data_IF_253469641595
#
_entry.id   IF_253469641595
#
_cell.length_a   1.000
_cell.length_b   1.000
_cell.length_c   1.000
_cell.angle_alpha   90.00
_cell.angle_beta   90.00
_cell.angle_gamma   90.00
#
_symmetry.space_group_name_H-M   'P 1'
#
loop_
_entity.id
_entity.type
_entity.pdbx_description
1 polymer ?
#
# COMPACT_ATOMS: atom_id res chain seq x y z
N UNK A 1 13.98 -19.21 -17.12
CA UNK A 1 13.39 -18.70 -16.94
C UNK A 1 13.78 -17.92 -15.28
N UNK A 2 14.18 -16.53 -15.54
CA UNK A 2 14.50 -15.87 -14.60
C UNK A 2 14.06 -14.89 -13.16
N UNK A 3 14.14 -15.26 -12.28
CA UNK A 3 13.53 -14.88 -11.26
C UNK A 3 14.04 -13.73 -10.95
N UNK A 4 13.22 -12.74 -11.60
CA UNK A 4 13.01 -11.09 -10.76
C UNK A 4 12.96 -10.86 -9.27
N UNK A 5 13.45 -10.98 -8.32
CA UNK A 5 13.28 -10.55 -7.24
C UNK A 5 12.90 -8.78 -7.32
N UNK A 6 11.79 -8.48 -7.30
CA UNK A 6 11.49 -7.42 -6.97
C UNK A 6 11.98 -7.09 -5.41
N UNK A 7 12.90 -6.36 -5.78
CA UNK A 7 13.56 -6.13 -3.90
C UNK A 7 12.87 -5.07 -3.37
N UNK A 8 11.88 -5.38 -3.36
CA UNK A 8 10.83 -3.94 -2.82
C UNK A 8 11.00 -3.86 -1.29
N UNK A 9 11.74 -3.15 -0.69
CA UNK A 9 12.04 -2.68 1.09
C UNK A 9 10.66 -1.60 1.03
N UNK A 10 9.85 -1.99 2.68
CA UNK A 10 9.46 -1.38 3.15
C UNK A 10 9.82 0.38 3.49
N UNK A 11 11.50 0.38 3.13
CA UNK A 11 11.97 1.48 3.66
C UNK A 11 11.52 2.60 2.56
N UNK A 12 11.95 2.18 1.00
CA UNK A 12 11.80 2.84 0.29
C UNK A 12 10.11 2.97 -0.43
N UNK A 13 9.28 2.28 0.46
CA UNK A 13 7.82 2.64 -0.27
C UNK A 13 7.25 3.75 0.94
N UNK A 14 7.70 3.42 2.36
CA UNK A 14 7.89 4.60 3.18
C UNK A 14 8.53 5.96 1.93
N UNK A 15 9.17 6.38 1.93
CA UNK A 15 10.04 7.35 1.52
C UNK A 15 9.73 7.84 -0.05
N UNK A 16 9.21 7.24 -0.54
CA UNK A 16 8.11 7.35 -1.38
C UNK A 16 6.96 7.83 -1.41
N UNK A 17 6.21 8.09 -0.31
CA UNK A 17 5.15 8.29 0.22
C UNK A 17 3.92 7.58 -0.22
N UNK A 18 4.17 6.51 -1.04
CA UNK A 18 3.27 5.47 -1.58
C UNK A 18 2.18 4.63 -0.57
N UNK A 19 2.14 4.71 0.50
CA UNK A 19 1.44 4.35 1.54
C UNK A 19 0.14 5.77 1.88
N UNK A 20 0.08 6.92 1.20
CA UNK A 20 -0.58 8.27 1.17
C UNK A 20 -1.69 7.38 0.10
N UNK A 21 -2.77 6.90 0.13
CA UNK A 21 -4.07 6.59 -0.72
C UNK A 21 -4.74 7.17 -1.22
N UNK A 22 -6.31 7.03 -1.74
CA UNK A 22 -6.96 8.56 -2.38
C UNK A 22 -8.06 8.85 -1.15
N UNK A 23 -8.36 10.38 -1.35
CA UNK A 23 -8.78 10.84 -0.62
C UNK A 23 -10.11 10.05 -0.27
N UNK A 24 -11.03 10.00 1.13
CA UNK A 24 -11.72 9.59 1.77
C UNK A 24 -13.16 9.56 1.05
N UNK A 25 -13.37 10.40 0.51
CA UNK A 25 -14.62 10.87 -0.69
C UNK A 25 -14.54 9.75 -1.86
N UNK A 26 -13.77 9.30 -2.49
CA UNK A 26 -13.99 8.87 -3.86
C UNK A 26 -13.52 6.62 -3.28
N UNK A 27 -13.75 6.86 -1.90
CA UNK A 27 -12.83 5.25 -1.75
C UNK A 27 -13.72 4.42 -2.15
N UNK A 28 -13.47 2.88 -2.40
CA UNK A 28 -13.73 1.91 -2.71
C UNK A 28 -13.87 1.04 -1.31
N UNK A 29 -15.16 1.26 -0.90
CA UNK A 29 -15.11 0.29 0.41
C UNK A 29 -14.40 -1.41 0.32
N UNK A 30 -14.42 -2.01 -0.91
CA UNK A 30 -13.59 -3.31 -0.89
C UNK A 30 -12.51 -3.16 -0.67
N UNK A 31 -11.97 -2.09 -0.29
CA UNK A 31 -10.62 -2.06 -0.29
C UNK A 31 -10.21 -1.52 1.91
N UNK A 32 -11.61 -1.79 2.25
CA UNK A 32 -11.55 -1.31 3.50
C UNK A 32 -10.22 -2.43 4.54
N UNK A 33 -10.00 -3.49 4.37
CA UNK A 33 -8.85 -4.44 5.24
C UNK A 33 -7.52 -4.06 5.00
N UNK A 34 -7.04 -2.85 3.66
CA UNK A 34 -6.23 -2.85 3.90
C UNK A 34 -6.05 -1.39 4.05
N UNK A 35 -6.80 -0.72 4.74
CA UNK A 35 -6.32 0.72 5.54
C UNK A 35 -5.99 0.08 6.63
N UNK A 36 -5.44 1.07 7.39
CA UNK A 36 -4.33 1.26 8.63
C UNK A 36 -5.14 2.40 9.36
N UNK A 37 -5.42 3.92 8.44
CA UNK A 37 -5.70 4.85 9.24
C UNK A 37 -6.28 6.17 8.32
N UNK A 38 -6.82 6.58 8.68
CA UNK A 38 -6.93 7.95 7.82
C UNK A 38 -6.83 8.91 8.49
N UNK A 39 -6.06 10.33 8.04
CA UNK A 39 -5.66 11.70 8.52
C UNK A 39 -5.72 12.48 7.67
N UNK A 40 -6.24 14.04 7.80
CA UNK A 40 -6.77 14.67 6.84
C UNK A 40 -7.03 14.39 5.82
N UNK A 41 -8.40 13.92 5.72
CA UNK A 41 -8.84 13.06 4.99
C UNK A 41 -8.48 12.27 3.66
N UNK A 42 -7.12 11.21 3.70
CA UNK A 42 -6.34 10.76 3.33
C UNK A 42 -6.36 9.24 3.92
N UNK A 43 -6.74 8.13 3.07
CA UNK A 43 -6.39 6.92 3.26
C UNK A 43 -5.08 6.58 3.83
N UNK A 44 -4.47 5.63 4.50
CA UNK A 44 -3.30 5.37 4.87
C UNK A 44 -3.52 4.05 4.67
N UNK A 45 -2.54 3.49 4.01
CA UNK A 45 -2.79 2.23 2.96
C UNK A 45 -1.58 1.12 4.42
N UNK A 46 -1.90 -0.16 4.53
CA UNK A 46 -1.16 -1.07 5.48
C UNK A 46 -0.41 -1.22 4.52
N UNK A 47 0.93 -1.40 4.21
CA UNK A 47 1.78 -1.98 3.44
C UNK A 47 2.18 -2.79 4.01
N UNK A 48 2.08 -3.85 5.07
CA UNK A 48 2.65 -4.73 5.21
C UNK A 48 1.37 -5.73 4.89
N UNK A 49 0.42 -5.83 4.82
CA UNK A 49 -0.68 -6.41 3.86
C UNK A 49 -0.22 -6.05 2.81
N UNK A 50 -0.09 -5.09 2.03
CA UNK A 50 0.02 -5.17 0.48
C UNK A 50 1.37 -5.52 0.24
N UNK A 51 2.43 -5.31 1.09
CA UNK A 51 3.83 -6.20 0.30
C UNK A 51 3.71 -7.88 0.17
N UNK A 52 2.93 -8.42 0.70
CA UNK A 52 2.48 -9.66 1.04
C UNK A 52 1.92 -10.10 -0.20
N UNK A 53 0.65 -9.08 -1.24
CA UNK A 53 0.58 -9.53 -2.67
C UNK A 53 1.41 -9.04 -3.70
N UNK A 54 2.40 -7.92 -3.36
CA UNK A 54 3.00 -7.29 -4.42
C UNK A 54 4.43 -8.85 -4.95
N UNK A 55 4.89 -9.60 -3.72
CA UNK A 55 5.54 -10.58 -3.62
C UNK A 55 4.85 -12.22 -4.52
N UNK A 56 3.37 -12.25 -4.98
CA UNK A 56 2.43 -13.34 -5.33
C UNK A 56 2.43 -12.90 -7.08
N UNK A 57 2.95 -12.00 -7.82
CA UNK A 57 2.67 -11.54 -8.85
C UNK A 57 3.97 -11.66 -9.79
#
# INVERSE_FOLDING_TARGET
MTRRYWNINLEEIIEAGDHFGQGTRKFNQKMSPNISAKRKLIHITNLTRTARFYRSL
#
